data_IF_905485155502
#
_entry.id   IF_905485155502
#
_cell.length_a   1.000
_cell.length_b   1.000
_cell.length_c   1.000
_cell.angle_alpha   90.00
_cell.angle_beta   90.00
_cell.angle_gamma   90.00
#
_symmetry.space_group_name_H-M   'P 1'
#
loop_
_entity.id
_entity.type
_entity.pdbx_description
1 polymer ?
#
# COMPACT_ATOMS: atom_id res chain seq x y z
N UNK A 1 -19.96 -7.70 -3.55
CA UNK A 1 -19.52 -6.52 -2.41
C UNK A 1 -18.57 -7.06 -1.40
N UNK A 2 -18.66 -8.47 -0.78
CA UNK A 2 -17.30 -8.27 -0.06
C UNK A 2 -16.29 -8.10 -0.31
N UNK A 3 -15.89 -8.39 -1.65
CA UNK A 3 -14.54 -7.95 -2.66
C UNK A 3 -14.29 -7.00 -3.35
N UNK A 4 -15.21 -6.26 -3.73
CA UNK A 4 -15.89 -4.42 -3.88
C UNK A 4 -15.20 -3.90 -2.42
N UNK A 5 -15.61 -4.49 -1.33
CA UNK A 5 -15.07 -3.95 0.06
C UNK A 5 -13.59 -3.64 0.73
N UNK A 6 -13.23 -4.95 -0.16
CA UNK A 6 -11.93 -5.44 0.23
C UNK A 6 -10.89 -4.60 -0.69
N UNK A 7 -10.84 -4.20 -2.33
CA UNK A 7 -10.38 -3.53 -3.18
C UNK A 7 -10.35 -2.19 -2.55
N UNK A 8 -11.58 -1.71 -1.89
CA UNK A 8 -11.67 -0.52 -1.64
C UNK A 8 -10.71 -0.15 -0.45
N UNK A 9 -10.87 -0.62 0.82
CA UNK A 9 -9.96 -1.07 2.18
C UNK A 9 -8.56 -0.87 1.39
N UNK A 10 -7.60 -2.01 0.61
CA UNK A 10 -6.65 -1.95 -0.02
C UNK A 10 -6.37 -1.10 -0.68
N UNK A 11 -6.97 -0.49 -1.59
CA UNK A 11 -6.30 1.10 -2.08
C UNK A 11 -6.23 2.10 -1.01
N UNK A 12 -7.07 2.17 -0.10
CA UNK A 12 -6.96 3.04 0.90
C UNK A 12 -5.92 3.18 1.44
N UNK A 13 -5.63 1.64 2.02
CA UNK A 13 -4.03 1.25 3.15
C UNK A 13 -2.99 1.85 1.80
N UNK A 14 -3.10 1.53 0.76
CA UNK A 14 -2.15 1.73 -0.10
C UNK A 14 -1.72 3.56 -0.62
N UNK A 15 -3.03 4.18 -0.29
CA UNK A 15 -2.91 5.64 -0.48
C UNK A 15 -1.97 5.85 0.59
N UNK A 16 -2.67 5.25 2.14
CA UNK A 16 -1.97 5.88 3.55
C UNK A 16 -0.21 5.73 3.49
N UNK A 17 -0.08 4.51 3.48
CA UNK A 17 1.67 4.66 2.95
C UNK A 17 2.11 5.11 2.01
N UNK A 18 1.24 5.56 1.33
CA UNK A 18 1.94 6.95 -0.04
C UNK A 18 2.37 7.78 0.81
N UNK A 19 1.05 8.46 1.57
CA UNK A 19 1.30 9.35 2.13
C UNK A 19 2.25 9.43 3.46
N UNK A 20 2.19 8.61 3.83
CA UNK A 20 3.09 8.42 5.30
C UNK A 20 4.90 8.35 5.15
N UNK A 21 4.70 8.01 3.63
CA UNK A 21 6.19 8.36 2.61
C UNK A 21 6.41 10.07 3.05
N UNK A 22 5.91 10.93 2.45
CA UNK A 22 5.83 12.34 2.71
C UNK A 22 5.72 12.76 4.22
N UNK A 23 4.98 12.22 4.84
CA UNK A 23 5.07 12.37 6.40
C UNK A 23 5.93 11.88 7.42
N UNK A 24 6.76 11.03 6.76
CA UNK A 24 7.75 10.33 7.14
C UNK A 24 8.53 10.19 8.36
N UNK A 25 9.30 9.09 8.57
CA UNK A 25 9.87 9.16 10.15
C UNK A 25 11.29 10.26 10.57
N UNK A 26 10.36 11.09 10.48
CA UNK A 26 11.37 12.32 10.83
C UNK A 26 11.85 12.95 12.27
N UNK A 27 11.38 11.59 13.43
CA UNK A 27 12.02 12.29 14.28
C UNK A 27 13.00 10.79 14.61
N UNK A 28 13.74 9.84 13.67
CA UNK A 28 14.46 8.80 13.54
C UNK A 28 16.16 9.79 13.79
N UNK A 29 16.58 9.82 14.74
CA UNK A 29 18.22 10.41 14.97
C UNK A 29 18.99 9.47 13.68
N UNK A 30 19.03 8.12 13.54
CA UNK A 30 19.71 7.56 12.79
C UNK A 30 19.29 7.52 10.95
N UNK A 31 20.37 7.98 10.48
CA UNK A 31 19.90 8.11 9.08
C UNK A 31 19.29 6.83 8.61
N UNK A 32 20.47 6.23 8.37
CA UNK A 32 20.22 4.79 7.83
C UNK A 32 18.51 4.11 8.06
N UNK A 33 18.34 4.18 8.93
CA UNK A 33 17.28 3.79 9.81
C UNK A 33 15.65 4.46 9.07
N UNK A 34 16.15 5.82 9.38
CA UNK A 34 14.80 6.76 8.38
C UNK A 34 15.03 6.50 6.91
N UNK A 35 15.82 6.18 6.41
CA UNK A 35 15.88 5.79 4.73
C UNK A 35 15.39 4.19 4.69
N UNK A 36 15.71 3.56 5.81
CA UNK A 36 15.08 2.37 5.51
C UNK A 36 13.54 1.68 5.67
N UNK A 37 13.38 3.08 6.25
CA UNK A 37 11.39 3.11 6.62
C UNK A 37 10.96 3.59 5.39
N UNK A 38 11.71 4.77 5.00
CA UNK A 38 10.91 5.16 3.79
C UNK A 38 11.20 4.48 2.55
N UNK A 39 12.26 3.40 1.89
CA UNK A 39 12.12 2.98 1.40
C UNK A 39 11.37 1.50 1.58
N UNK A 40 10.57 1.08 2.05
CA UNK A 40 9.67 -0.01 3.31
C UNK A 40 8.21 0.93 2.48
N UNK A 41 8.22 1.79 2.95
CA UNK A 41 7.00 2.33 2.90
C UNK A 41 6.29 2.64 1.14
N UNK A 42 6.62 2.82 0.14
CA UNK A 42 6.97 3.42 -1.17
C UNK A 42 6.59 2.29 -1.95
N UNK A 43 7.38 0.94 -2.22
CA UNK A 43 6.97 0.13 -2.82
C UNK A 43 5.64 -0.74 -1.78
N UNK A 44 5.47 -0.83 -0.49
CA UNK A 44 4.43 -1.93 0.08
C UNK A 44 3.06 -1.04 -0.33
N UNK A 45 3.42 0.39 -0.39
CA UNK A 45 1.54 1.16 -0.59
C UNK A 45 1.58 1.45 -2.71
N UNK A 46 2.61 0.96 -3.42
CA UNK A 46 2.22 0.90 -4.72
C UNK A 46 1.55 -0.67 -4.68
N UNK A 47 2.80 -1.70 -4.07
CA UNK A 47 2.27 -3.20 -4.60
C UNK A 47 0.60 -3.57 -3.70
N UNK A 48 0.25 -2.72 -3.06
CA UNK A 48 -1.41 -2.55 -2.12
C UNK A 48 -2.12 -2.06 -3.09
N UNK A 49 -2.07 -1.09 -4.07
CA UNK A 49 -2.82 -0.62 -4.89
C UNK A 49 -2.83 -1.36 -6.27
N UNK A 50 -1.72 -2.15 -6.71
CA UNK A 50 -1.84 -2.88 -8.07
C UNK A 50 -2.94 -4.08 -7.58
N UNK A 51 -2.45 -4.77 -6.13
CA UNK A 51 -3.02 -6.01 -5.38
C UNK A 51 -4.89 -5.53 -5.59
N UNK A 52 -5.16 -4.17 -5.04
CA UNK A 52 -6.39 -3.38 -5.21
C UNK A 52 -7.27 -3.83 -6.70
N UNK A 53 -6.10 -3.29 -7.43
CA UNK A 53 -6.53 -3.39 -8.63
C UNK A 53 -6.99 -4.88 -9.27
N UNK A 54 -5.96 -5.80 -9.00
CA UNK A 54 -6.10 -7.24 -9.36
C UNK A 54 -7.29 -8.15 -8.63
N UNK A 55 -7.78 -7.57 -7.59
CA UNK A 55 -8.73 -7.60 -6.47
C UNK A 55 -9.86 -7.51 -7.33
N UNK A 56 -10.27 -5.74 -7.43
CA UNK A 56 -11.33 -5.09 -7.88
C UNK A 56 -11.69 -5.88 -9.15
N UNK A 57 -10.27 -5.75 -10.15
CA UNK A 57 -10.91 -6.33 -11.52
C UNK A 57 -11.38 -8.13 -11.48
N UNK A 58 -11.46 -8.83 -10.23
CA UNK A 58 -12.44 -9.77 -10.58
C UNK A 58 -11.46 -11.42 -11.01
N UNK A 59 -10.21 -10.87 -11.65
CA UNK A 59 -9.35 -11.85 -12.01
C UNK A 59 -9.60 -13.11 -10.77
N UNK A 60 -9.47 -12.42 -9.67
CA UNK A 60 -9.28 -13.97 -8.52
C UNK A 60 -11.25 -14.77 -8.61
N UNK A 61 -11.90 -14.26 -9.62
CA UNK A 61 -13.14 -14.60 -8.97
C UNK A 61 -13.80 -15.37 -10.39
N UNK A 62 -13.20 -14.99 -11.56
CA UNK A 62 -13.39 -15.51 -13.03
C UNK A 62 -12.43 -16.61 -13.27
N UNK A 63 -11.98 -16.81 -12.30
CA UNK A 63 -10.57 -18.21 -12.51
C UNK A 63 -11.49 -19.66 -12.61
N UNK A 64 -11.54 -20.44 -13.64
CA UNK A 64 -11.92 -21.60 -13.70
C UNK A 64 -12.05 -22.73 -12.30
#
# INVERSE_FOLDING_TARGET
>A
MAHEGLSAFLATLGALLILSFYLGPGKEIRKVKRIEGKIMLLPTGVLLLVIAVIVFSGILNNAP
#
